data_IF_651278016288
#
_entry.id   IF_651278016288
#
_cell.length_a   1.000
_cell.length_b   1.000
_cell.length_c   1.000
_cell.angle_alpha   90.00
_cell.angle_beta   90.00
_cell.angle_gamma   90.00
#
_symmetry.space_group_name_H-M   'P 1'
#
loop_
_entity.id
_entity.type
_entity.pdbx_description
1 polymer ?
#
# COMPACT_ATOMS: atom_id res chain seq x y z
N UNK A 1 0.33 21.48 -4.47
CA UNK A 1 1.16 20.85 -4.27
C UNK A 1 1.80 19.86 -3.24
N UNK A 2 2.10 18.62 -3.83
CA UNK A 2 2.67 17.47 -3.11
C UNK A 2 4.26 17.14 -3.03
N UNK A 3 4.74 16.70 -2.14
CA UNK A 3 6.41 16.58 -2.18
C UNK A 3 6.25 15.40 -1.21
N UNK A 4 7.59 14.47 -2.11
CA UNK A 4 7.90 13.45 -1.70
C UNK A 4 9.43 13.55 -0.61
N UNK A 5 9.30 11.80 -0.13
CA UNK A 5 10.90 11.80 0.48
C UNK A 5 10.51 10.38 1.20
N UNK A 6 11.43 9.88 1.71
CA UNK A 6 11.55 8.24 2.11
C UNK A 6 11.07 8.80 3.60
N UNK A 7 10.62 7.85 4.21
CA UNK A 7 10.46 7.60 5.01
C UNK A 7 11.76 7.72 6.15
N UNK A 8 11.85 7.88 7.67
CA UNK A 8 12.90 7.25 8.46
C UNK A 8 12.36 6.53 9.86
N UNK A 9 12.96 6.21 10.46
CA UNK A 9 12.73 5.75 12.15
C UNK A 9 11.68 6.52 12.70
N UNK A 10 12.29 7.75 12.85
CA UNK A 10 11.23 9.10 13.39
C UNK A 10 9.74 9.05 12.96
N UNK A 11 9.38 8.54 11.77
CA UNK A 11 8.26 8.63 11.33
C UNK A 11 7.21 7.57 12.04
N UNK A 12 8.14 6.86 12.46
CA UNK A 12 7.11 5.36 12.74
C UNK A 12 5.62 5.58 13.53
N UNK A 13 5.99 6.59 14.12
CA UNK A 13 4.99 6.50 15.59
C UNK A 13 3.82 7.49 14.66
N UNK A 14 3.69 8.37 13.50
CA UNK A 14 3.29 9.12 12.78
C UNK A 14 2.77 7.91 11.68
N UNK A 15 3.35 7.25 11.46
CA UNK A 15 3.06 6.30 9.81
C UNK A 15 2.04 5.09 10.58
N UNK A 16 2.18 4.79 11.32
CA UNK A 16 1.22 3.27 12.32
C UNK A 16 -0.21 3.97 12.02
N UNK A 17 -0.60 4.81 12.87
CA UNK A 17 -1.78 4.95 12.97
C UNK A 17 -2.51 6.04 11.95
N UNK A 18 -1.39 6.47 11.06
CA UNK A 18 -2.34 6.95 9.04
C UNK A 18 -2.32 5.67 8.42
N UNK A 19 -1.44 4.63 8.98
CA UNK A 19 -1.82 3.03 7.69
C UNK A 19 -2.87 2.81 8.08
N UNK A 20 -3.13 2.55 9.72
CA UNK A 20 -4.32 1.36 10.40
C UNK A 20 -5.69 2.67 10.05
N UNK A 21 -5.76 3.55 10.12
CA UNK A 21 -6.69 4.72 9.80
C UNK A 21 -7.31 4.73 8.43
N UNK A 22 -6.36 4.50 7.63
CA UNK A 22 -6.85 4.09 6.26
C UNK A 22 -7.18 3.00 5.86
N UNK A 23 -6.58 1.85 6.33
CA UNK A 23 -7.20 0.35 5.78
C UNK A 23 -8.44 -0.06 6.98
N UNK A 24 -8.27 -0.06 7.78
CA UNK A 24 -9.31 -0.09 9.18
C UNK A 24 -9.92 0.70 9.72
N UNK A 25 -10.98 -0.06 10.63
CA UNK A 25 -11.69 0.74 11.42
C UNK A 25 -12.88 1.83 10.49
N UNK A 26 -13.29 2.71 11.47
CA UNK A 26 -14.75 3.64 10.79
C UNK A 26 -14.06 4.95 10.32
N UNK A 27 -12.49 5.18 10.41
CA UNK A 27 -12.31 6.00 9.68
C UNK A 27 -11.73 6.19 8.23
N UNK A 28 -11.28 4.88 7.99
CA UNK A 28 -11.41 4.03 6.47
C UNK A 28 -12.47 4.23 5.86
N UNK A 29 -13.62 4.51 6.49
CA UNK A 29 -14.60 4.58 5.67
C UNK A 29 -15.16 5.62 4.87
N UNK A 30 -14.85 6.62 5.44
CA UNK A 30 -14.81 8.02 4.44
C UNK A 30 -14.10 7.84 3.20
N UNK A 31 -13.04 7.10 3.13
CA UNK A 31 -12.65 6.81 1.55
C UNK A 31 -13.68 6.35 0.60
N UNK A 32 -13.18 6.38 -0.28
CA UNK A 32 -13.82 5.75 -1.74
C UNK A 32 -13.81 3.89 -1.76
N UNK A 33 -12.76 3.75 -0.70
CA UNK A 33 -12.58 1.88 -1.19
C UNK A 33 -12.24 2.10 0.72
N UNK A 34 -12.42 0.58 1.08
CA UNK A 34 -12.55 -0.11 2.44
C UNK A 34 -12.36 -1.23 2.81
N UNK A 35 -11.37 -1.71 3.35
CA UNK A 35 -11.10 -3.44 3.73
C UNK A 35 -12.23 -3.40 4.96
N UNK A 36 -12.82 -2.24 5.94
CA UNK A 36 -13.26 -2.46 7.35
C UNK A 36 -14.57 -3.54 7.72
N UNK A 37 -15.01 -4.08 6.31
CA UNK A 37 -16.43 -4.60 6.21
C UNK A 37 -15.68 -6.62 6.47
N UNK A 38 -14.38 -6.57 5.87
CA UNK A 38 -13.78 -8.13 5.72
C UNK A 38 -12.60 -8.06 6.29
N UNK A 39 -11.86 -7.31 6.85
CA UNK A 39 -10.88 -7.04 8.21
C UNK A 39 -10.86 -6.28 9.11
N UNK A 40 -10.87 -6.70 10.40
CA UNK A 40 -11.07 -5.63 11.36
C UNK A 40 -9.43 -5.51 11.71
N UNK A 41 -9.13 -5.35 13.21
CA UNK A 41 -7.67 -4.97 13.61
C UNK A 41 -6.97 -4.13 13.03
N UNK A 42 -5.33 -4.17 13.49
CA UNK A 42 -4.64 -3.77 12.65
C UNK A 42 -3.92 -4.02 11.54
N UNK A 43 -3.51 -3.02 10.25
CA UNK A 43 -2.66 -3.17 9.14
C UNK A 43 -1.16 -3.53 9.58
N UNK A 44 -0.37 -2.63 10.22
CA UNK A 44 0.42 -2.47 10.64
C UNK A 44 1.34 -2.21 12.19
N UNK A 45 1.68 -2.54 12.60
CA UNK A 45 2.93 -2.25 14.11
C UNK A 45 4.08 -1.50 14.14
N UNK A 46 3.90 -1.00 14.67
CA UNK A 46 5.47 -0.45 15.07
C UNK A 46 6.77 -1.00 14.67
N UNK A 47 7.05 -2.59 15.17
CA UNK A 47 7.94 -3.50 14.71
C UNK A 47 7.71 -3.46 13.06
N UNK A 48 6.97 -3.70 12.79
CA UNK A 48 6.60 -4.01 11.03
C UNK A 48 6.96 -2.78 10.17
N UNK A 49 6.40 -1.58 10.66
CA UNK A 49 6.94 -0.76 10.21
C UNK A 49 8.31 -0.02 9.66
N UNK A 50 8.85 -0.31 11.02
CA UNK A 50 10.25 0.12 11.45
C UNK A 50 11.05 -1.12 10.11
N UNK A 51 10.62 -2.66 10.26
CA UNK A 51 11.36 -3.40 9.21
C UNK A 51 11.09 -2.67 7.80
N UNK A 52 10.24 -2.18 7.45
CA UNK A 52 9.77 -2.11 5.80
C UNK A 52 10.61 -0.36 5.67
N UNK A 53 10.82 0.35 6.73
CA UNK A 53 11.58 1.58 6.25
C UNK A 53 13.22 1.34 6.48
N UNK A 54 13.98 0.06 6.97
CA UNK A 54 14.97 -0.21 7.41
C UNK A 54 15.42 -1.05 6.50
N UNK A 55 14.44 -1.85 6.01
CA UNK A 55 14.76 -3.07 5.17
C UNK A 55 15.74 -2.81 3.53
N UNK A 56 16.59 -4.14 3.42
CA UNK A 56 17.55 -4.04 2.35
C UNK A 56 16.74 -3.69 1.06
N UNK A 57 17.08 -2.56 0.00
CA UNK A 57 16.34 -2.54 -1.02
C UNK A 57 15.11 -2.58 -1.11
N UNK A 58 14.51 -1.65 0.19
CA UNK A 58 13.07 -1.47 0.48
C UNK A 58 13.27 0.41 0.89
N UNK A 59 11.78 0.81 0.92
CA UNK A 59 11.20 1.99 0.76
C UNK A 59 10.37 1.88 1.27
N UNK A 60 9.90 3.19 2.29
CA UNK A 60 8.50 3.79 2.62
C UNK A 60 8.71 4.99 2.14
N UNK A 61 7.85 5.51 1.11
CA UNK A 61 7.55 6.67 0.41
C UNK A 61 6.48 7.44 0.76
N UNK A 62 6.71 8.82 1.58
CA UNK A 62 5.58 9.71 2.01
C UNK A 62 5.41 10.79 0.93
N UNK A 63 3.81 11.28 1.20
CA UNK A 63 3.37 12.07 0.44
C UNK A 63 3.13 13.33 1.51
N UNK A 64 3.22 14.89 1.21
CA UNK A 64 3.19 15.63 2.29
C UNK A 64 2.65 16.66 1.33
N UNK A 65 1.38 17.60 1.97
CA UNK A 65 1.02 18.49 1.25
C UNK A 65 1.66 19.95 1.62
N UNK A 66 1.19 20.56 1.06
CA UNK A 66 1.84 22.16 0.90
C UNK A 66 2.42 22.64 2.66
N UNK A 67 1.41 21.95 3.48
CA UNK A 67 1.89 22.70 4.81
C UNK A 67 2.43 21.75 5.53
N UNK A 68 3.02 20.48 5.07
CA UNK A 68 3.78 19.55 5.40
C UNK A 68 3.06 18.87 6.30
N UNK A 69 1.57 18.33 6.14
CA UNK A 69 1.09 16.99 6.45
C UNK A 69 1.12 15.81 5.74
N UNK A 70 0.93 14.71 6.76
CA UNK A 70 1.27 13.63 5.77
C UNK A 70 -0.50 13.35 4.87
N UNK A 71 -0.15 13.20 3.69
CA UNK A 71 -1.24 13.23 3.29
C UNK A 71 -1.38 11.47 2.56
N UNK A 72 -0.23 10.80 2.27
CA UNK A 72 -0.24 9.25 1.54
C UNK A 72 0.89 8.69 1.93
N UNK A 73 0.85 7.37 1.34
CA UNK A 73 2.23 6.50 1.47
C UNK A 73 2.57 5.67 1.13
N UNK A 74 3.51 4.96 0.49
CA UNK A 74 3.49 3.37 -0.41
C UNK A 74 4.75 2.97 0.47
N UNK A 75 4.85 1.65 0.29
CA UNK A 75 5.75 0.42 0.62
C UNK A 75 6.42 -0.26 -0.99
N UNK A 76 7.65 0.34 -0.72
CA UNK A 76 8.36 -0.29 -2.42
C UNK A 76 9.58 -1.44 -2.04
N UNK A 77 9.53 -2.24 -2.37
CA UNK A 77 10.63 -3.35 -2.64
C UNK A 77 11.37 -3.80 -3.87
N UNK A 78 12.91 -3.84 -3.97
CA UNK A 78 13.18 -4.60 -5.03
C UNK A 78 12.87 -6.26 -4.56
N UNK A 79 12.32 -6.67 -5.93
CA UNK A 79 12.68 -8.02 -5.57
C UNK A 79 14.25 -8.58 -6.13
N UNK A 80 14.58 -9.88 -6.02
CA UNK A 80 15.59 -10.79 -6.74
C UNK A 80 15.03 -10.94 -8.48
N UNK A 81 14.48 -10.84 -8.90
CA UNK A 81 13.84 -11.23 -10.03
C UNK A 81 14.01 -9.54 -10.85
N UNK A 82 14.20 -8.56 -10.46
CA UNK A 82 14.14 -7.28 -10.87
C UNK A 82 12.85 -6.94 -10.88
N UNK A 83 11.82 -7.35 -10.68
CA UNK A 83 10.48 -6.91 -9.97
C UNK A 83 10.67 -5.68 -8.77
N UNK A 84 9.45 -5.19 -8.77
CA UNK A 84 9.50 -3.91 -7.44
C UNK A 84 8.06 -4.46 -6.80
N UNK A 85 8.05 -4.78 -5.95
CA UNK A 85 6.55 -4.56 -4.88
C UNK A 85 5.90 -3.44 -4.45
N UNK A 86 4.81 -3.57 -5.01
CA UNK A 86 4.34 -2.31 -4.45
C UNK A 86 3.48 -2.56 -3.33
N UNK A 87 3.03 -2.08 -2.08
CA UNK A 87 2.13 -2.38 -1.16
C UNK A 87 1.94 -1.43 0.22
N UNK A 88 1.14 -1.82 0.54
CA UNK A 88 0.81 -0.34 1.67
C UNK A 88 0.09 0.86 1.26
N UNK A 89 -0.31 1.05 -0.07
CA UNK A 89 -0.51 1.83 -0.84
C UNK A 89 -1.54 2.86 0.27
N UNK A 90 -1.69 3.68 0.57
CA UNK A 90 -2.40 4.57 2.00
C UNK A 90 -2.46 5.65 1.15
N UNK A 91 -3.53 6.37 1.30
CA UNK A 91 -3.85 7.96 0.86
C UNK A 91 -4.97 8.49 2.63
N UNK A 92 -5.05 9.52 2.64
CA UNK A 92 -6.13 9.50 3.66
C UNK A 92 -7.16 9.76 3.69
N UNK A 93 -7.79 8.96 3.99
CA UNK A 93 -9.74 8.79 3.41
C UNK A 93 -10.17 10.08 3.21
N UNK A 94 -9.78 11.36 4.08
CA UNK A 94 -10.75 12.51 3.33
C UNK A 94 -10.04 13.29 2.20
N UNK A 95 -9.10 12.28 1.81
CA UNK A 95 -8.25 13.31 0.61
C UNK A 95 -7.88 12.51 -0.30
N UNK A 96 -8.69 10.71 -0.48
CA UNK A 96 -8.57 10.05 -1.72
C UNK A 96 -9.04 11.07 -2.96
N UNK A 97 -10.47 11.52 -3.03
CA UNK A 97 -10.44 12.40 -4.67
C UNK A 97 -9.61 13.31 -4.99
N UNK A 98 -8.24 13.67 -4.01
CA UNK A 98 -7.07 14.34 -4.82
C UNK A 98 -5.93 14.07 -5.98
N UNK A 99 -6.27 13.19 -6.16
CA UNK A 99 -5.01 12.28 -7.03
C UNK A 99 -3.81 11.86 -6.12
N UNK A 100 -3.56 12.09 -5.32
CA UNK A 100 -2.85 11.86 -4.48
C UNK A 100 -2.17 10.15 -4.35
N UNK A 101 -3.10 9.30 -4.66
CA UNK A 101 -2.86 8.12 -5.22
C UNK A 101 -2.13 7.49 -6.26
N UNK A 102 -2.60 8.36 -7.40
CA UNK A 102 -2.00 7.99 -8.74
C UNK A 102 -0.77 9.04 -8.73
N UNK A 103 -0.54 10.11 -8.02
CA UNK A 103 0.95 10.25 -8.02
C UNK A 103 1.83 9.62 -7.04
N UNK A 104 1.53 9.27 -6.29
CA UNK A 104 2.41 7.99 -5.23
C UNK A 104 2.22 6.47 -6.34
N UNK A 105 1.48 6.16 -7.19
CA UNK A 105 2.38 5.17 -8.08
C UNK A 105 2.72 5.94 -9.31
N UNK A 106 2.61 7.32 -9.84
CA UNK A 106 4.10 7.27 -10.82
C UNK A 106 5.15 7.27 -9.99
N UNK A 107 5.33 7.98 -8.97
CA UNK A 107 6.40 8.35 -7.61
C UNK A 107 6.96 6.83 -7.99
N UNK A 108 6.13 5.75 -7.73
CA UNK A 108 6.46 4.27 -7.18
C UNK A 108 6.87 4.13 -8.22
N UNK A 109 6.79 3.97 -9.80
CA UNK A 109 7.17 3.66 -10.59
C UNK A 109 8.54 4.38 -11.68
N UNK A 110 8.38 5.59 -10.80
CA UNK A 110 9.70 6.25 -11.52
C UNK A 110 11.08 5.98 -10.20
N UNK A 111 10.62 5.33 -9.24
CA UNK A 111 11.65 4.60 -8.39
C UNK A 111 11.92 3.58 -8.46
N UNK A 112 11.07 2.45 -9.27
CA UNK A 112 11.34 1.60 -9.78
C UNK A 112 12.23 1.16 -10.70
N UNK A 113 11.90 2.40 -11.40
CA UNK A 113 13.12 2.53 -12.92
C UNK A 113 14.14 2.73 -12.86
N UNK A 114 14.61 3.83 -11.94
CA UNK A 114 15.92 3.85 -11.26
C UNK A 114 16.70 3.05 -10.67
N UNK A 115 15.93 2.12 -9.98
CA UNK A 115 16.37 0.82 -9.42
C UNK A 115 16.92 -0.22 -10.21
N UNK A 116 16.41 0.18 -11.65
CA UNK A 116 16.22 -1.04 -12.64
C UNK A 116 15.58 -2.00 -12.49
N UNK A 117 14.14 -1.93 -11.91
CA UNK A 117 13.06 -2.61 -12.15
C UNK A 117 12.68 -2.91 -13.21
N UNK A 118 12.25 -4.12 -14.31
CA UNK A 118 11.14 -4.40 -15.29
C UNK A 118 9.99 -4.47 -14.96
N UNK A 119 9.55 -4.18 -14.07
CA UNK A 119 7.92 -4.43 -13.32
C UNK A 119 7.78 -3.95 -12.57
N UNK A 120 6.33 -3.73 -12.18
CA UNK A 120 5.85 -3.61 -10.84
C UNK A 120 5.08 -4.77 -10.39
N UNK A 121 4.92 -5.44 -9.18
CA UNK A 121 4.12 -6.01 -8.76
C UNK A 121 3.32 -5.95 -7.65
N UNK A 122 2.43 -6.10 -7.10
CA UNK A 122 1.43 -6.07 -6.45
C UNK A 122 0.05 -7.34 -6.05
N UNK A 123 0.07 -7.18 -4.28
CA UNK A 123 -1.04 -8.35 -3.94
C UNK A 123 -2.30 -7.14 -3.45
N UNK A 124 -3.96 -7.61 -3.95
CA UNK A 124 -4.60 -7.00 -3.75
C UNK A 124 -6.06 -7.93 -3.06
N UNK A 125 -6.28 -7.61 -2.13
CA UNK A 125 -7.80 -8.57 -1.56
C UNK A 125 -8.72 -9.05 -2.75
N UNK A 126 -8.77 -10.32 -3.02
CA UNK A 126 -9.52 -10.88 -4.08
C UNK A 126 -11.17 -10.55 -4.17
N UNK A 127 -11.99 -10.10 -3.14
CA UNK A 127 -12.85 -9.48 -2.62
C UNK A 127 -13.22 -8.11 -3.08
N UNK A 128 -11.80 -7.24 -3.19
CA UNK A 128 -12.15 -5.95 -3.79
C UNK A 128 -11.86 -5.78 -5.09
N UNK A 129 -13.18 -5.86 -5.53
CA UNK A 129 -13.54 -5.82 -7.51
C UNK A 129 -13.22 -4.63 -7.71
N UNK A 130 -13.80 -3.35 -6.90
CA UNK A 130 -13.50 -1.68 -7.26
C UNK A 130 -11.88 -1.46 -7.02
N UNK A 131 -11.28 -2.13 -6.09
CA UNK A 131 -9.63 -1.55 -5.58
C UNK A 131 -8.68 -2.17 -7.48
N UNK A 132 -9.23 -3.70 -7.58
CA UNK A 132 -8.64 -4.42 -8.87
C UNK A 132 -8.66 -2.98 -10.15
N UNK A 133 -9.71 -2.76 -10.11
CA UNK A 133 -10.30 -1.87 -11.40
C UNK A 133 -9.66 -0.65 -11.27
N UNK A 134 -9.53 -0.01 -10.08
CA UNK A 134 -8.64 0.79 -10.00
C UNK A 134 -7.10 1.02 -10.56
N UNK A 135 -6.61 -0.39 -10.48
CA UNK A 135 -5.17 -0.77 -11.09
C UNK A 135 -5.05 -1.22 -12.49
N UNK A 136 -6.12 -1.86 -12.34
CA UNK A 136 -6.10 -2.12 -13.98
C UNK A 136 -6.27 -0.83 -15.11
N UNK A 137 -6.84 0.02 -14.31
CA UNK A 137 -7.23 1.09 -15.24
C UNK A 137 -5.66 2.06 -15.31
N UNK A 138 -4.52 1.77 -14.52
CA UNK A 138 -3.64 2.54 -14.08
C UNK A 138 -2.79 1.27 -15.32
N UNK A 139 -3.12 0.29 -15.81
CA UNK A 139 -2.20 -0.57 -16.59
C UNK A 139 -1.72 -1.37 -15.81
N UNK A 140 -1.72 -2.57 -14.67
CA UNK A 140 -1.94 -3.72 -13.89
C UNK A 140 -3.09 -4.51 -14.56
N UNK A 141 -2.29 -5.30 -14.31
CA UNK A 141 -3.10 -6.55 -15.33
C UNK A 141 -3.01 -8.25 -14.19
N UNK A 142 -3.84 -8.76 -13.96
CA UNK A 142 -4.13 -9.92 -13.15
C UNK A 142 -2.86 -10.90 -13.49
N UNK A 143 -1.95 -11.52 -12.98
CA UNK A 143 -1.32 -12.16 -13.41
C UNK A 143 -1.64 -14.19 -13.60
N UNK A 144 -2.36 -14.10 -12.74
CA UNK A 144 -3.46 -15.38 -12.15
C UNK A 144 -2.89 -16.08 -11.14
N UNK A 145 -1.61 -15.67 -10.32
CA UNK A 145 -1.30 -16.10 -9.08
C UNK A 145 -2.31 -15.39 -7.78
N UNK A 146 -2.59 -16.51 -7.23
CA UNK A 146 -2.84 -16.24 -5.78
C UNK A 146 -2.37 -16.75 -4.70
N UNK A 147 -2.55 -15.61 -3.64
CA UNK A 147 -2.02 -16.44 -2.35
C UNK A 147 -3.09 -16.25 -1.06
N UNK A 148 -2.87 -17.48 -0.17
CA UNK A 148 -3.98 -17.04 1.27
C UNK A 148 -3.83 -16.17 1.67
N UNK A 149 -4.50 -15.37 2.39
CA UNK A 149 -4.65 -14.37 3.15
C UNK A 149 -4.09 -15.26 4.87
N UNK A 150 -3.06 -14.85 5.49
CA UNK A 150 -2.37 -15.38 6.41
C UNK A 150 -3.55 -15.23 7.88
N UNK A 151 -4.71 -15.94 7.69
CA UNK A 151 -5.71 -15.88 8.80
C UNK A 151 -5.72 -16.10 10.53
N UNK A 152 -4.41 -16.88 10.45
CA UNK A 152 -4.02 -16.64 12.16
C UNK A 152 -2.96 -16.16 12.46
N UNK A 153 -2.41 -14.96 11.83
CA UNK A 153 -1.16 -13.73 12.38
C UNK A 153 -2.38 -12.57 12.66
N UNK A 154 -2.80 -12.30 13.94
CA UNK A 154 -3.63 -10.80 14.03
C UNK A 154 -2.33 -9.83 13.54
N UNK A 155 -0.98 -10.24 13.23
CA UNK A 155 -0.51 -8.77 12.49
C UNK A 155 -1.02 -8.52 11.40
N UNK A 156 -1.54 -8.80 10.66
CA UNK A 156 -1.92 -8.77 9.53
C UNK A 156 -3.07 -8.43 9.18
N UNK A 157 -4.03 -8.25 10.44
CA UNK A 157 -5.75 -7.85 10.61
C UNK A 157 -6.44 -9.51 11.21
N UNK A 158 -7.43 -9.25 11.14
CA UNK A 158 -9.07 -9.60 12.06
C UNK A 158 -9.51 -10.24 10.96
N UNK A 159 -9.43 -11.56 10.20
CA UNK A 159 -10.86 -11.45 9.03
C UNK A 159 -12.05 -11.65 9.92
N UNK A 160 -13.12 -10.89 9.30
CA UNK A 160 -14.17 -11.10 9.45
C UNK A 160 -15.02 -12.39 8.31
N UNK A 161 -14.85 -12.27 7.38
CA UNK A 161 -14.60 -13.78 6.57
C UNK A 161 -13.65 -14.48 6.08
N UNK A 162 -13.64 -15.99 5.78
CA UNK A 162 -13.15 -16.98 5.57
C UNK A 162 -12.68 -17.07 4.07
N UNK A 163 -11.82 -17.69 4.03
CA UNK A 163 -11.34 -17.90 2.53
C UNK A 163 -10.77 -16.98 2.07
N UNK A 164 -9.86 -15.58 2.70
CA UNK A 164 -9.70 -14.73 1.90
C UNK A 164 -8.74 -15.17 1.17
N UNK A 165 -8.12 -14.49 0.10
CA UNK A 165 -7.21 -14.39 -0.64
C UNK A 165 -6.57 -13.00 -1.39
N UNK A 166 -5.43 -12.92 -1.58
CA UNK A 166 -4.83 -11.99 -2.54
C UNK A 166 -4.82 -12.30 -3.73
N UNK A 167 -5.08 -11.39 -4.91
CA UNK A 167 -4.51 -11.97 -6.29
C UNK A 167 -3.77 -10.99 -6.64
N UNK A 168 -2.84 -11.17 -7.37
CA UNK A 168 -1.36 -10.70 -8.07
C UNK A 168 -2.13 -9.93 -8.82
N UNK A 169 -1.64 -8.66 -8.99
CA UNK A 169 -1.38 -7.62 -10.21
C UNK A 169 -0.14 -7.20 -10.99
N UNK A 170 0.07 -7.37 -11.84
CA UNK A 170 1.66 -6.63 -12.67
C UNK A 170 1.74 -5.69 -13.74
N UNK A 171 2.39 -5.13 -14.15
CA UNK A 171 2.15 -3.98 -14.95
C UNK A 171 4.00 -3.78 -15.29
N UNK A 172 4.37 -3.88 -16.71
CA UNK A 172 5.47 -3.68 -17.41
C UNK A 172 6.39 -2.62 -16.97
N UNK A 173 7.25 -2.28 -16.89
CA UNK A 173 7.66 -0.29 -16.43
C UNK A 173 8.76 0.05 -17.77
#
# INVERSE_FOLDING_TARGET
MVSFRAATAADVDALVPFVNGGYRGESSKRGWTTEADILGGQRTDPGKMLEMIEGSAARVELAHDERGALVGCVYLKKEPDASCYLGMLTVDPARQAGGIGKLLMTRSEELARAWGCGRMRMTVISMRPELIAYYERRGYAKTGATEPFPEDDPRFGLPKVRGLTFAELAKPL
#
